data_IF_121259358781
#
_entry.id   IF_121259358781
#
_cell.length_a   1.000
_cell.length_b   1.000
_cell.length_c   1.000
_cell.angle_alpha   90.00
_cell.angle_beta   90.00
_cell.angle_gamma   90.00
#
_symmetry.space_group_name_H-M   'P 1'
#
loop_
_entity.id
_entity.type
_entity.pdbx_description
1 polymer ?
#
# COMPACT_ATOMS: atom_id res chain seq x y z
N UNK A 1 -3.17 -61.82 41.45
CA UNK A 1 -3.03 -61.02 39.96
C UNK A 1 -4.24 -60.10 39.78
N UNK A 2 -4.19 -58.93 40.41
CA UNK A 2 -3.00 -57.46 40.35
C UNK A 2 -4.30 -56.88 39.42
N UNK A 3 -4.83 -55.74 39.87
CA UNK A 3 -4.59 -54.51 40.52
C UNK A 3 -4.14 -53.43 39.31
N UNK A 4 -5.47 -52.63 38.56
CA UNK A 4 -4.92 -51.29 37.80
C UNK A 4 -6.05 -50.36 38.36
N UNK A 5 -4.66 -49.32 39.11
CA UNK A 5 -5.33 -48.20 39.42
C UNK A 5 -5.67 -47.11 38.60
N UNK A 6 -6.88 -46.16 38.36
CA UNK A 6 -7.01 -44.51 37.97
C UNK A 6 -5.96 -43.97 38.40
N UNK A 7 -5.35 -42.85 37.40
CA UNK A 7 -5.68 -41.43 38.67
C UNK A 7 -6.31 -40.21 37.40
N UNK A 8 -7.07 -39.65 38.10
CA UNK A 8 -7.73 -37.94 38.38
C UNK A 8 -7.19 -37.16 37.10
N UNK A 9 -8.23 -36.84 36.21
CA UNK A 9 -8.53 -35.11 36.25
C UNK A 9 -7.44 -33.83 36.94
N UNK A 10 -6.94 -33.64 36.39
CA UNK A 10 -6.25 -32.09 36.68
C UNK A 10 -6.97 -31.11 35.96
N UNK A 11 -7.80 -30.18 36.24
CA UNK A 11 -8.42 -28.66 35.47
C UNK A 11 -7.19 -27.94 36.08
N UNK A 12 -6.47 -27.25 34.88
CA UNK A 12 -5.69 -25.85 35.40
C UNK A 12 -6.42 -24.87 34.22
N UNK A 13 -7.55 -24.16 34.50
CA UNK A 13 -7.83 -22.74 34.06
C UNK A 13 -7.00 -22.07 34.67
N UNK A 14 -5.96 -21.46 34.20
CA UNK A 14 -5.14 -20.34 34.16
C UNK A 14 -6.34 -18.78 33.90
N UNK A 15 -6.81 -18.21 34.70
CA UNK A 15 -6.74 -17.05 34.98
C UNK A 15 -6.52 -16.02 35.18
N UNK A 16 -6.01 -15.35 33.98
CA UNK A 16 -5.26 -13.61 33.79
C UNK A 16 -6.21 -12.84 34.12
N UNK A 17 -5.88 -11.89 35.68
CA UNK A 17 -6.51 -10.77 36.02
C UNK A 17 -5.91 -9.75 35.70
N UNK A 18 -6.92 -8.71 34.65
CA UNK A 18 -5.94 -7.76 34.62
C UNK A 18 -6.39 -6.81 36.10
N UNK A 19 -5.33 -6.18 36.11
CA UNK A 19 -6.04 -4.76 37.54
C UNK A 19 -5.03 -3.55 36.73
N UNK A 20 -5.68 -2.73 36.06
CA UNK A 20 -4.90 -1.06 36.44
C UNK A 20 -6.27 -0.44 36.64
N UNK A 21 -6.15 0.35 37.98
CA UNK A 21 -5.63 1.60 38.30
C UNK A 21 -5.73 2.25 39.44
N UNK A 22 -5.15 3.22 39.77
CA UNK A 22 -6.07 4.45 40.43
C UNK A 22 -4.61 5.73 41.21
N UNK A 23 -4.78 6.76 40.74
CA UNK A 23 -4.26 7.56 41.33
C UNK A 23 -4.52 8.86 40.90
N UNK A 24 -5.20 9.23 40.96
CA UNK A 24 -6.22 10.86 41.05
C UNK A 24 -5.06 11.71 41.50
N UNK A 25 -4.62 13.02 41.15
CA UNK A 25 -4.45 14.19 41.87
C UNK A 25 -5.06 15.89 41.25
N UNK A 26 -5.73 16.42 41.70
CA UNK A 26 -6.28 17.77 40.88
C UNK A 26 -5.56 18.75 41.00
N UNK A 27 -5.28 19.52 39.91
CA UNK A 27 -5.01 20.88 40.14
C UNK A 27 -4.87 22.04 38.87
N UNK A 28 -6.75 22.94 39.61
CA UNK A 28 -6.85 24.36 39.09
C UNK A 28 -6.35 25.29 39.66
N UNK A 29 -5.57 26.16 38.49
CA UNK A 29 -5.68 27.66 38.97
C UNK A 29 -5.43 28.82 37.54
N UNK A 30 -6.34 29.24 37.49
CA UNK A 30 -6.21 30.85 36.23
C UNK A 30 -5.05 32.07 36.54
N UNK A 31 -5.16 32.23 35.40
CA UNK A 31 -4.09 33.48 34.86
C UNK A 31 -3.92 33.93 33.66
N UNK A 32 -4.55 34.64 33.11
CA UNK A 32 -5.09 36.51 33.03
C UNK A 32 -3.47 36.78 31.89
N UNK A 33 -3.97 37.30 30.90
CA UNK A 33 -2.82 38.40 30.24
C UNK A 33 -2.37 39.47 30.75
N UNK A 34 -1.09 40.17 30.38
CA UNK A 34 -2.13 40.98 29.28
C UNK A 34 -0.73 41.39 28.18
N UNK A 35 -1.06 42.38 27.65
CA UNK A 35 -0.69 42.77 26.10
C UNK A 35 0.31 43.85 26.54
N UNK A 36 1.19 44.56 25.25
CA UNK A 36 1.58 45.92 25.29
C UNK A 36 1.93 45.63 23.95
N UNK A 37 1.17 46.89 23.11
CA UNK A 37 1.58 47.24 22.18
C UNK A 37 3.28 47.88 21.56
N UNK A 38 3.50 47.64 20.63
CA UNK A 38 4.49 49.12 20.30
C UNK A 38 4.64 49.27 18.43
N UNK A 39 4.38 50.80 18.57
CA UNK A 39 4.41 51.38 16.95
C UNK A 39 5.61 51.17 16.43
N UNK A 40 5.43 51.38 15.40
CA UNK A 40 6.97 51.55 14.22
C UNK A 40 7.20 51.88 12.25
N UNK A 41 5.90 53.05 12.25
CA UNK A 41 7.02 53.78 11.53
C UNK A 41 7.04 53.49 9.74
N UNK A 42 6.69 53.59 8.81
CA UNK A 42 6.64 53.79 7.10
C UNK A 42 7.50 54.24 6.81
N UNK A 43 7.30 54.23 5.24
CA UNK A 43 8.22 55.39 4.42
C UNK A 43 7.43 54.58 3.07
N UNK A 44 6.83 55.49 2.42
CA UNK A 44 6.06 55.29 0.86
C UNK A 44 7.69 56.44 0.10
N UNK A 45 7.38 56.01 -1.07
CA UNK A 45 7.74 56.80 -1.97
C UNK A 45 7.07 56.15 -3.82
N UNK A 46 6.26 57.03 -4.56
CA UNK A 46 6.03 56.70 -5.33
C UNK A 46 7.08 58.17 -6.55
N UNK A 47 6.99 58.85 -7.42
CA UNK A 47 6.68 58.27 -8.68
C UNK A 47 7.46 59.05 -10.17
N UNK A 48 6.90 58.80 -11.37
CA UNK A 48 6.89 59.32 -12.72
C UNK A 48 7.48 58.67 -13.68
N UNK A 49 7.33 57.90 -14.45
CA UNK A 49 7.02 58.69 -15.56
C UNK A 49 7.53 59.28 -16.94
N UNK A 50 8.06 58.94 -18.29
CA UNK A 50 6.88 58.74 -19.11
C UNK A 50 7.64 58.25 -20.45
N UNK A 51 7.24 57.90 -21.40
CA UNK A 51 7.64 57.91 -22.79
C UNK A 51 7.70 56.37 -23.81
N UNK A 52 6.28 56.50 -24.67
CA UNK A 52 5.57 56.13 -25.86
C UNK A 52 6.93 55.13 -26.36
N UNK A 53 6.22 54.22 -27.52
CA UNK A 53 5.04 53.70 -28.27
C UNK A 53 5.27 53.20 -29.48
N UNK A 54 5.32 51.64 -29.48
CA UNK A 54 4.31 51.34 -31.01
C UNK A 54 4.40 49.91 -31.18
N UNK A 55 2.86 49.28 -31.18
CA UNK A 55 2.32 48.20 -32.12
C UNK A 55 2.87 46.70 -32.75
N UNK A 56 1.98 45.71 -32.52
CA UNK A 56 2.15 44.68 -33.11
C UNK A 56 2.69 43.47 -33.48
N UNK A 57 2.40 42.38 -32.84
CA UNK A 57 1.85 41.69 -32.91
C UNK A 57 1.20 40.38 -32.60
N UNK A 58 -0.07 39.78 -32.51
CA UNK A 58 -0.48 39.27 -31.42
C UNK A 58 0.27 37.57 -32.10
N UNK A 59 0.53 36.95 -30.60
CA UNK A 59 0.68 35.37 -30.98
C UNK A 59 0.00 35.15 -29.61
N UNK A 60 -1.28 34.89 -29.29
CA UNK A 60 -1.53 33.57 -28.98
C UNK A 60 -1.29 32.17 -28.53
N UNK A 61 -0.34 32.06 -28.35
CA UNK A 61 -0.28 30.61 -28.11
C UNK A 61 -1.21 30.58 -26.72
N UNK A 62 -1.97 29.46 -27.10
CA UNK A 62 -2.65 28.81 -26.10
C UNK A 62 -2.06 27.44 -25.71
N UNK A 63 -1.19 28.15 -24.66
CA UNK A 63 -0.92 27.22 -23.58
C UNK A 63 -2.01 26.42 -23.21
N UNK A 64 -2.75 25.72 -23.90
CA UNK A 64 -3.15 24.54 -23.27
C UNK A 64 -2.67 24.15 -21.93
N UNK A 65 -3.27 24.59 -21.15
CA UNK A 65 -2.64 23.73 -19.63
C UNK A 65 -3.60 22.67 -19.47
N UNK A 66 -3.61 21.92 -20.35
CA UNK A 66 -4.23 20.38 -19.89
C UNK A 66 -3.25 19.98 -18.95
N UNK A 67 -3.87 20.03 -17.81
CA UNK A 67 -3.18 19.18 -16.79
C UNK A 67 -3.15 17.39 -17.47
N UNK A 68 -1.88 17.05 -17.29
CA UNK A 68 -2.26 15.50 -17.80
C UNK A 68 -2.81 14.55 -17.54
N UNK A 69 -3.62 14.07 -18.12
CA UNK A 69 -4.83 13.15 -17.57
C UNK A 69 -4.48 12.13 -16.42
N UNK A 70 -4.78 12.86 -15.49
CA UNK A 70 -3.69 12.29 -14.37
C UNK A 70 -4.33 11.20 -13.72
N UNK A 71 -5.61 10.44 -14.34
CA UNK A 71 -5.68 8.93 -13.83
C UNK A 71 -6.57 8.27 -15.61
N UNK A 72 -6.33 8.77 -16.78
CA UNK A 72 -6.38 8.03 -17.70
C UNK A 72 -5.99 6.60 -17.82
N UNK A 73 -4.72 5.85 -17.48
CA UNK A 73 -4.53 4.68 -17.40
C UNK A 73 -5.58 3.64 -16.69
N UNK A 74 -5.89 4.50 -15.78
CA UNK A 74 -6.48 3.31 -14.36
C UNK A 74 -8.34 3.81 -14.91
N UNK A 75 -8.99 5.10 -16.06
CA UNK A 75 -9.91 5.15 -16.25
C UNK A 75 -11.07 3.44 -16.83
N UNK A 76 -11.07 3.24 -17.32
CA UNK A 76 -11.25 1.68 -17.70
C UNK A 76 -11.85 0.85 -16.82
N UNK A 77 -11.09 0.56 -15.47
CA UNK A 77 -10.71 0.02 -14.29
C UNK A 77 -12.47 0.26 -13.27
N UNK A 78 -12.11 1.71 -13.37
CA UNK A 78 -12.84 2.84 -12.18
C UNK A 78 -14.12 2.68 -12.81
N UNK A 79 -13.98 3.02 -14.15
CA UNK A 79 -15.35 2.92 -14.70
C UNK A 79 -16.09 1.45 -14.59
N UNK A 80 -15.49 0.21 -14.83
CA UNK A 80 -16.50 -1.19 -14.72
C UNK A 80 -16.91 -1.19 -13.34
N UNK A 81 -16.13 -0.42 -12.18
CA UNK A 81 -16.01 -0.78 -11.11
C UNK A 81 -17.91 0.06 -10.84
N UNK A 82 -17.47 1.64 -11.39
CA UNK A 82 -18.80 2.46 -10.86
C UNK A 82 -20.05 1.48 -11.60
N UNK A 83 -19.86 0.85 -12.65
CA UNK A 83 -20.76 0.39 -13.29
C UNK A 83 -21.23 -1.06 -12.72
N UNK A 84 -20.80 -1.21 -11.39
CA UNK A 84 -21.06 -2.55 -10.78
C UNK A 84 -21.92 -1.91 -9.61
N UNK A 85 -21.97 -0.85 -9.39
CA UNK A 85 -22.69 -0.30 -7.72
C UNK A 85 -24.08 0.16 -8.17
N UNK A 86 -24.82 -0.87 -7.78
CA UNK A 86 -26.08 -0.72 -7.60
C UNK A 86 -26.62 -0.13 -6.03
N UNK A 87 -26.85 1.16 -6.35
CA UNK A 87 -26.70 1.92 -5.18
C UNK A 87 -29.02 1.84 -4.90
N UNK A 88 -29.77 1.18 -5.82
CA UNK A 88 -30.73 0.50 -5.22
C UNK A 88 -30.90 -0.51 -4.39
N UNK A 89 -29.85 -1.70 -4.93
CA UNK A 89 -29.82 -2.98 -3.84
C UNK A 89 -28.64 -2.46 -2.51
N UNK A 90 -27.74 -2.04 -2.79
CA UNK A 90 -27.09 -1.28 -1.49
C UNK A 90 -27.42 -0.76 -0.60
N UNK A 91 -26.98 -0.86 0.83
CA UNK A 91 -27.34 0.09 1.70
C UNK A 91 -26.91 1.26 1.92
N UNK A 92 -27.43 1.79 2.83
CA UNK A 92 -26.60 3.47 2.36
C UNK A 92 -25.18 3.85 2.84
N UNK A 93 -24.80 2.68 2.82
CA UNK A 93 -22.91 2.49 3.21
C UNK A 93 -22.18 1.82 2.25
N UNK A 94 -21.35 2.82 1.67
CA UNK A 94 -20.31 2.54 0.62
C UNK A 94 -19.01 1.83 1.57
N UNK A 95 -19.14 0.06 1.68
CA UNK A 95 -17.78 -0.11 2.29
C UNK A 95 -16.63 -0.44 1.28
N UNK A 96 -15.42 0.53 1.69
CA UNK A 96 -14.28 0.02 0.95
C UNK A 96 -13.50 -0.38 1.69
N UNK A 97 -12.64 -1.43 1.15
CA UNK A 97 -11.39 -1.86 1.42
C UNK A 97 -10.18 -1.52 0.79
N UNK A 98 -9.10 -0.73 1.32
CA UNK A 98 -7.73 -0.27 0.72
C UNK A 98 -6.51 -1.50 1.05
N UNK A 99 -6.09 -2.31 -0.32
CA UNK A 99 -4.92 -2.93 0.68
C UNK A 99 -3.80 -2.74 -0.19
N UNK A 100 -3.20 -1.52 -0.11
CA UNK A 100 -1.67 -1.67 -0.70
C UNK A 100 -0.55 -2.13 -0.32
N UNK A 101 0.50 -2.92 -0.79
CA UNK A 101 1.40 -3.95 -0.67
C UNK A 101 2.80 -2.66 -1.93
N UNK A 102 3.67 -2.33 -0.78
CA UNK A 102 3.93 -1.96 0.72
C UNK A 102 2.94 -1.18 0.86
N UNK A 103 3.00 -0.66 2.04
CA UNK A 103 2.03 0.61 2.78
C UNK A 103 1.76 2.18 2.12
N UNK A 104 1.21 2.20 1.44
CA UNK A 104 1.80 4.39 1.09
C UNK A 104 2.31 5.13 2.95
N UNK A 105 3.58 5.72 2.10
CA UNK A 105 4.04 6.32 3.07
C UNK A 105 2.90 7.95 3.38
N UNK A 106 2.71 8.15 4.94
CA UNK A 106 1.79 9.92 4.96
C UNK A 106 2.40 10.66 4.53
N UNK A 107 1.51 11.37 3.68
CA UNK A 107 1.79 13.07 3.09
C UNK A 107 2.44 13.81 4.38
N UNK A 108 2.87 13.69 5.24
CA UNK A 108 3.54 14.29 6.35
C UNK A 108 5.08 14.36 6.25
N UNK A 109 5.62 13.36 5.63
CA UNK A 109 7.19 12.78 5.10
C UNK A 109 7.00 13.36 4.10
N UNK A 110 6.78 13.74 3.25
CA UNK A 110 7.34 14.77 1.55
C UNK A 110 6.05 15.57 1.41
N UNK A 111 6.94 16.72 1.16
CA UNK A 111 6.01 18.25 1.13
C UNK A 111 4.90 17.63 0.65
N UNK A 112 3.60 17.78 0.59
CA UNK A 112 2.54 17.53 -0.69
C UNK A 112 2.25 18.44 -1.57
N UNK A 113 3.10 18.74 -2.35
CA UNK A 113 3.47 19.96 -3.02
C UNK A 113 3.87 18.77 -4.54
N UNK A 114 4.58 17.88 -4.12
CA UNK A 114 5.29 17.57 -5.36
C UNK A 114 4.98 15.76 -5.40
N UNK A 115 3.82 15.35 -5.51
CA UNK A 115 3.31 14.06 -5.50
C UNK A 115 2.32 14.51 -6.96
N UNK A 116 3.06 14.50 -8.14
CA UNK A 116 2.41 15.01 -9.45
C UNK A 116 2.25 13.75 -10.09
N UNK A 117 2.77 13.17 -10.14
CA UNK A 117 2.97 11.42 -11.01
C UNK A 117 2.45 10.47 -11.23
N UNK A 118 1.63 10.07 -9.46
CA UNK A 118 0.79 8.75 -8.97
C UNK A 118 -0.36 9.40 -8.41
N UNK A 119 -1.87 10.34 -9.08
CA UNK A 119 -2.46 10.01 -8.02
C UNK A 119 -3.06 8.51 -7.95
N UNK A 120 -2.93 8.43 -6.31
CA UNK A 120 -2.75 7.00 -6.21
C UNK A 120 -3.91 6.08 -6.68
N UNK A 121 -4.45 5.17 -7.13
CA UNK A 121 -5.37 4.32 -7.99
C UNK A 121 -6.44 4.32 -6.73
N UNK A 122 -6.11 4.32 -5.63
CA UNK A 122 -7.26 5.19 -4.40
C UNK A 122 -7.73 6.10 -4.31
N UNK A 123 -7.22 7.08 -4.41
CA UNK A 123 -7.66 8.66 -4.74
C UNK A 123 -8.99 8.75 -6.32
N UNK A 124 -8.12 7.77 -7.45
CA UNK A 124 -9.04 8.04 -8.06
C UNK A 124 -10.13 7.01 -8.15
N UNK A 125 -9.96 5.99 -7.57
CA UNK A 125 -11.32 5.31 -7.08
C UNK A 125 -12.50 5.91 -5.91
N UNK A 126 -11.79 6.23 -5.65
CA UNK A 126 -12.52 7.15 -3.93
C UNK A 126 -13.33 8.36 -4.71
N UNK A 127 -13.00 9.21 -5.64
CA UNK A 127 -13.62 10.54 -6.27
C UNK A 127 -14.64 10.11 -6.95
N UNK A 128 -14.27 9.01 -7.78
CA UNK A 128 -15.13 8.35 -8.83
C UNK A 128 -16.38 7.62 -7.90
N UNK A 129 -16.31 7.53 -6.99
CA UNK A 129 -17.34 6.85 -6.15
C UNK A 129 -17.90 7.63 -5.02
N UNK A 130 -17.39 8.65 -4.69
CA UNK A 130 -17.83 9.56 -3.91
C UNK A 130 -18.94 10.58 -5.16
N UNK A 131 -18.75 10.67 -6.44
CA UNK A 131 -19.41 11.36 -7.60
C UNK A 131 -20.74 10.78 -7.53
N UNK A 132 -20.17 9.02 -7.59
CA UNK A 132 -21.68 8.10 -7.96
C UNK A 132 -22.63 8.28 -6.99
N UNK A 133 -22.17 8.27 -5.83
CA UNK A 133 -22.83 8.52 -4.33
C UNK A 133 -23.69 9.98 -3.87
N UNK A 134 -23.51 10.85 -4.50
CA UNK A 134 -23.69 12.06 -4.20
C UNK A 134 -25.60 11.86 -4.00
N UNK A 135 -25.73 11.35 -2.85
CA UNK A 135 -27.34 11.29 -1.76
C UNK A 135 -27.22 11.85 -1.42
N UNK A 136 -28.10 12.23 -0.69
CA UNK A 136 -28.36 12.87 0.49
C UNK A 136 -28.87 11.53 1.95
N UNK A 137 -27.74 11.26 3.26
CA UNK A 137 -28.02 9.73 3.57
C UNK A 137 -26.83 8.96 3.16
N UNK A 138 -25.91 8.75 2.02
CA UNK A 138 -24.93 8.22 2.45
C UNK A 138 -23.85 8.13 2.36
N UNK A 139 -23.06 7.30 2.85
CA UNK A 139 -21.90 7.95 3.09
C UNK A 139 -20.40 6.50 2.99
N UNK A 140 -19.20 6.64 2.77
CA UNK A 140 -17.95 6.01 2.64
C UNK A 140 -17.74 5.53 3.83
N UNK A 141 -17.41 4.08 3.82
CA UNK A 141 -16.63 3.68 5.30
C UNK A 141 -15.29 2.73 4.58
N UNK A 142 -13.98 3.61 4.73
CA UNK A 142 -12.96 3.24 4.00
C UNK A 142 -12.26 2.39 5.32
N UNK A 143 -11.89 1.16 5.31
CA UNK A 143 -10.58 0.18 5.71
C UNK A 143 -9.17 0.00 5.17
N UNK A 144 -8.43 0.69 5.61
CA UNK A 144 -7.18 0.48 5.08
C UNK A 144 -6.50 -0.82 5.80
N UNK A 145 -5.70 -1.70 5.07
CA UNK A 145 -5.29 -2.91 5.50
C UNK A 145 -3.80 -2.88 5.59
N UNK A 146 -3.64 -2.49 6.80
CA UNK A 146 -1.71 -2.09 6.98
C UNK A 146 -1.07 -3.16 7.55
N UNK A 147 0.27 -2.96 7.41
CA UNK A 147 0.82 -4.46 8.39
C UNK A 147 1.11 -4.32 9.60
N UNK A 148 1.29 -5.26 10.26
CA UNK A 148 1.45 -5.04 11.97
C UNK A 148 2.55 -4.09 12.58
N UNK A 149 3.74 -3.79 11.25
CA UNK A 149 4.97 -2.66 11.94
C UNK A 149 4.20 -1.48 11.04
N UNK A 150 3.54 -0.90 11.54
CA UNK A 150 3.09 0.34 10.57
C UNK A 150 2.85 1.63 11.76
N UNK A 151 3.18 2.90 11.24
CA UNK A 151 3.32 3.68 12.48
C UNK A 151 1.87 4.16 12.18
N UNK A 152 0.54 4.93 12.94
CA UNK A 152 -0.40 5.57 12.93
C UNK A 152 -0.44 6.75 11.96
N UNK A 153 0.33 7.22 12.64
CA UNK A 153 0.88 8.79 11.53
C UNK A 153 0.75 8.56 9.70
N UNK A 154 1.05 7.70 9.89
CA UNK A 154 0.85 6.93 8.02
C UNK A 154 -0.24 6.71 7.55
N UNK A 155 -1.83 6.47 8.04
CA UNK A 155 -2.88 6.54 7.57
C UNK A 155 -3.27 7.87 6.61
N UNK A 156 -3.81 7.60 6.12
CA UNK A 156 -4.42 8.87 4.93
C UNK A 156 -5.32 9.77 6.10
N UNK A 157 -4.89 10.65 6.36
CA UNK A 157 -5.75 11.00 7.44
C UNK A 157 -7.16 11.55 6.92
N UNK A 158 -8.50 11.05 7.22
CA UNK A 158 -9.62 11.83 6.82
C UNK A 158 -9.22 13.86 7.23
N UNK A 159 -10.17 14.00 6.44
CA UNK A 159 -9.78 15.65 6.69
C UNK A 159 -9.73 16.21 8.08
N UNK A 160 -8.76 16.66 8.31
CA UNK A 160 -8.69 17.47 10.07
C UNK A 160 -9.47 18.66 9.72
N UNK A 161 -10.37 18.80 10.32
CA UNK A 161 -11.03 20.12 10.63
C UNK A 161 -12.20 19.57 12.45
N UNK A 162 -11.41 19.81 13.14
CA UNK A 162 -12.29 20.04 14.54
C UNK A 162 -12.75 21.55 13.97
N UNK A 163 -14.06 21.76 14.43
CA UNK A 163 -14.55 22.92 14.28
C UNK A 163 -14.25 23.86 15.00
N UNK A 164 -13.30 24.90 15.33
CA UNK A 164 -13.12 26.41 15.66
C UNK A 164 -14.60 26.82 15.09
N UNK A 165 -15.40 27.47 16.69
CA UNK A 165 -16.96 27.56 16.21
C UNK A 165 -16.91 28.70 15.58
N UNK A 166 -16.13 29.17 14.30
CA UNK A 166 -16.23 30.68 13.33
C UNK A 166 -15.02 30.72 12.27
N UNK A 167 -15.49 29.59 11.50
CA UNK A 167 -15.38 29.57 10.10
C UNK A 167 -16.12 28.81 9.17
N UNK A 168 -16.39 29.38 7.92
CA UNK A 168 -17.09 29.13 7.11
C UNK A 168 -16.24 27.88 6.15
N UNK A 169 -16.52 26.62 6.67
CA UNK A 169 -15.77 25.72 6.61
C UNK A 169 -16.95 24.39 6.41
N UNK A 170 -16.97 23.48 6.04
CA UNK A 170 -17.76 22.53 5.58
C UNK A 170 -18.19 21.57 6.79
N UNK A 171 -19.56 21.20 7.36
CA UNK A 171 -20.07 20.98 8.80
C UNK A 171 -19.50 19.62 8.88
N UNK A 172 -19.04 19.43 10.45
CA UNK A 172 -18.33 18.02 10.34
C UNK A 172 -19.60 16.99 10.52
N UNK A 173 -20.54 17.13 10.43
CA UNK A 173 -21.95 16.44 10.19
C UNK A 173 -22.42 16.21 8.73
N UNK A 174 -21.89 16.86 7.80
CA UNK A 174 -21.64 16.48 6.22
C UNK A 174 -20.52 15.78 5.72
N UNK A 175 -19.65 15.18 6.67
CA UNK A 175 -18.36 14.31 5.96
C UNK A 175 -19.19 13.10 6.17
N UNK A 176 -19.50 12.53 4.91
CA UNK A 176 -19.50 11.91 3.82
C UNK A 176 -18.82 10.18 3.45
N UNK A 177 -17.34 10.61 4.55
CA UNK A 177 -16.34 9.47 3.90
C UNK A 177 -15.88 9.53 5.83
N UNK A 178 -15.52 8.07 6.19
CA UNK A 178 -15.06 7.62 7.26
C UNK A 178 -13.64 6.68 7.19
N UNK A 179 -13.22 6.71 7.79
CA UNK A 179 -11.46 5.88 7.35
C UNK A 179 -11.01 5.21 8.89
N UNK A 180 -11.06 3.95 8.69
CA UNK A 180 -10.18 3.34 9.80
C UNK A 180 -8.97 2.37 9.52
N UNK A 181 -8.02 2.05 10.20
CA UNK A 181 -7.19 0.92 9.81
C UNK A 181 -7.06 -0.39 10.69
N UNK A 182 -6.69 -1.32 10.21
CA UNK A 182 -6.73 -2.74 10.47
C UNK A 182 -6.05 -3.77 9.90
N UNK A 183 -5.14 -4.03 11.15
CA UNK A 183 -3.95 -4.75 10.72
C UNK A 183 -4.22 -6.28 9.85
N UNK A 184 -3.44 -5.95 8.94
CA UNK A 184 -3.23 -7.30 7.86
C UNK A 184 -2.44 -7.87 7.96
N UNK A 185 -2.13 -9.42 8.14
CA UNK A 185 -0.93 -10.32 8.76
C UNK A 185 0.13 -10.18 7.34
N UNK A 186 0.87 -10.30 7.30
CA UNK A 186 1.96 -10.19 6.23
C UNK A 186 2.08 -11.23 5.63
N UNK A 187 1.71 -11.68 4.53
CA UNK A 187 1.60 -13.07 3.94
C UNK A 187 3.06 -13.73 3.61
N UNK A 188 4.61 -12.62 4.08
CA UNK A 188 5.45 -12.93 4.41
C UNK A 188 5.54 -13.65 5.64
N UNK A 189 5.28 -13.16 6.65
CA UNK A 189 5.71 -13.86 7.84
C UNK A 189 4.49 -15.01 8.25
N UNK A 190 3.68 -15.16 7.18
CA UNK A 190 2.64 -16.26 7.29
C UNK A 190 3.30 -17.42 6.67
N UNK A 191 4.29 -17.24 5.91
CA UNK A 191 5.08 -18.64 5.36
C UNK A 191 6.23 -19.44 6.17
N UNK A 192 6.45 -18.17 7.01
CA UNK A 192 7.20 -18.89 8.21
C UNK A 192 6.32 -19.75 9.53
N UNK A 193 5.23 -19.45 9.60
CA UNK A 193 4.83 -19.91 10.69
C UNK A 193 3.63 -21.15 10.61
N UNK A 194 3.41 -21.89 11.06
CA UNK A 194 2.54 -23.30 11.38
C UNK A 194 1.17 -22.68 11.84
N UNK A 195 0.65 -21.83 10.92
CA UNK A 195 -0.86 -21.20 10.60
C UNK A 195 -1.70 -21.72 9.88
N UNK A 196 -2.74 -21.89 9.94
CA UNK A 196 -4.02 -22.64 9.36
C UNK A 196 -4.22 -22.19 7.52
N UNK A 197 -3.99 -22.78 6.84
CA UNK A 197 -4.23 -22.32 5.39
C UNK A 197 -5.05 -21.20 5.27
N UNK A 198 -5.10 -20.15 4.49
CA UNK A 198 -6.21 -19.32 3.49
C UNK A 198 -7.55 -20.26 3.86
N UNK A 199 -8.87 -18.95 3.79
CA UNK A 199 -8.53 -17.68 4.17
C UNK A 199 -8.65 -16.72 5.32
N UNK A 200 -7.74 -15.71 5.63
CA UNK A 200 -7.19 -15.02 6.38
C UNK A 200 -7.55 -13.64 6.47
N UNK A 201 -9.24 -13.36 6.68
CA UNK A 201 -9.83 -11.92 5.96
C UNK A 201 -9.42 -10.95 7.29
N UNK A 202 -9.08 -9.64 6.53
CA UNK A 202 -9.44 -8.52 7.44
C UNK A 202 -10.76 -7.90 7.73
N UNK A 203 -11.23 -8.13 7.66
CA UNK A 203 -12.88 -7.86 7.60
C UNK A 203 -14.28 -9.35 7.63
N UNK A 204 -14.93 -9.12 8.03
CA UNK A 204 -16.12 -10.00 8.02
C UNK A 204 -16.54 -10.40 6.57
N UNK A 205 -16.21 -11.64 6.28
CA UNK A 205 -16.68 -12.31 5.14
C UNK A 205 -17.87 -11.77 4.68
N UNK A 206 -17.91 -11.93 3.27
CA UNK A 206 -19.43 -11.01 2.28
C UNK A 206 -19.54 -9.68 2.78
N UNK A 207 -18.88 -8.60 3.57
CA UNK A 207 -19.17 -7.28 4.10
C UNK A 207 -18.88 -5.96 3.24
N UNK A 208 -17.65 -6.32 2.00
CA UNK A 208 -16.83 -4.91 1.20
C UNK A 208 -17.99 -4.81 0.15
N UNK A 209 -18.37 -3.69 -0.29
CA UNK A 209 -18.74 -3.42 -1.46
C UNK A 209 -17.43 -3.35 -2.44
N UNK A 210 -16.57 -1.96 -2.28
CA UNK A 210 -15.46 -2.62 -3.05
C UNK A 210 -13.95 -2.60 -2.64
N UNK A 211 -13.67 -3.23 -3.54
CA UNK A 211 -11.89 -3.52 -2.47
C UNK A 211 -11.01 -3.13 -3.39
N UNK A 212 -10.05 -2.86 -3.32
CA UNK A 212 -8.87 -1.85 -4.07
C UNK A 212 -7.65 -2.95 -3.49
N UNK A 213 -6.66 -4.23 -4.27
CA UNK A 213 -5.82 -4.74 -3.82
C UNK A 213 -4.57 -4.17 -4.91
N UNK A 214 -3.91 -3.62 -4.47
CA UNK A 214 -2.23 -2.96 -5.62
C UNK A 214 -1.13 -3.42 -4.87
N UNK A 215 -0.37 -3.43 -5.82
CA UNK A 215 1.26 -3.86 -5.85
C UNK A 215 1.90 -3.34 -6.81
N UNK A 216 3.09 -2.24 -6.96
CA UNK A 216 3.50 -2.19 -8.42
C UNK A 216 5.07 -2.66 -7.70
N UNK A 217 5.86 -2.74 -6.99
CA UNK A 217 6.92 -3.40 -6.96
C UNK A 217 6.79 -5.12 -6.86
N UNK A 218 7.68 -5.98 -7.46
CA UNK A 218 7.93 -7.46 -7.87
C UNK A 218 7.87 -7.61 -5.86
N UNK A 219 7.38 -9.16 -5.64
CA UNK A 219 7.38 -9.16 -4.27
C UNK A 219 9.00 -9.76 -3.97
N UNK A 220 8.75 -10.00 -2.63
CA UNK A 220 10.21 -10.48 -2.20
C UNK A 220 10.82 -12.38 -2.41
N UNK A 221 9.58 -12.86 -2.37
CA UNK A 221 9.47 -14.33 -2.35
C UNK A 221 8.71 -14.76 -3.54
N UNK A 222 9.40 -15.84 -4.27
CA UNK A 222 8.36 -16.89 -5.14
C UNK A 222 7.32 -17.35 -4.67
N UNK A 223 7.43 -18.07 -3.13
CA UNK A 223 6.53 -18.57 -2.69
C UNK A 223 5.13 -17.50 -2.52
N UNK A 224 5.46 -16.27 -2.75
CA UNK A 224 4.63 -15.53 -2.07
C UNK A 224 3.97 -15.10 -3.50
N UNK A 225 4.16 -15.13 -4.76
CA UNK A 225 3.50 -15.34 -6.00
C UNK A 225 3.29 -16.07 -6.58
N UNK A 226 3.47 -17.62 -6.01
CA UNK A 226 2.96 -18.91 -5.92
C UNK A 226 1.35 -18.97 -5.73
N UNK A 227 1.62 -18.41 -4.72
CA UNK A 227 0.36 -18.96 -3.52
C UNK A 227 -0.78 -17.95 -3.81
N UNK A 228 -0.77 -16.56 -4.09
CA UNK A 228 -1.29 -15.41 -4.88
C UNK A 228 -2.46 -16.12 -5.56
N UNK A 229 -2.08 -16.81 -6.16
CA UNK A 229 -3.20 -17.37 -7.32
C UNK A 229 -4.15 -19.31 -6.64
N UNK A 230 -3.20 -19.61 -5.81
CA UNK A 230 -3.53 -20.70 -4.67
C UNK A 230 -4.69 -20.19 -4.13
N UNK A 231 -5.87 -21.64 -3.55
CA UNK A 231 -7.08 -21.53 -2.81
C UNK A 231 -6.38 -22.11 -1.35
N UNK A 232 -5.55 -23.08 -1.79
CA UNK A 232 -5.48 -23.72 -0.27
C UNK A 232 -4.04 -23.11 0.18
N UNK A 233 -3.53 -22.25 -0.25
CA UNK A 233 -2.18 -21.59 0.57
C UNK A 233 -2.67 -20.07 0.95
N UNK A 234 -1.68 -19.51 1.54
CA UNK A 234 -1.77 -18.02 2.25
C UNK A 234 -1.94 -17.37 1.04
N UNK A 235 -3.31 -16.99 0.30
CA UNK A 235 -3.54 -15.96 -0.73
C UNK A 235 -3.88 -14.81 -0.35
N UNK A 236 -3.15 -13.77 -0.27
CA UNK A 236 -4.02 -12.08 -0.21
C UNK A 236 -5.53 -12.01 -0.93
N UNK A 237 -5.18 -12.34 -2.33
CA UNK A 237 -5.94 -12.29 -3.22
C UNK A 237 -7.55 -13.03 -2.86
N UNK A 238 -7.24 -14.12 -2.74
CA UNK A 238 -8.41 -15.27 -1.83
C UNK A 238 -9.08 -14.63 -1.01
N UNK A 239 -8.22 -13.98 -0.20
CA UNK A 239 -9.10 -13.18 1.28
C UNK A 239 -9.42 -12.16 0.91
N UNK A 240 -9.72 -11.14 -0.21
CA UNK A 240 -9.99 -9.87 -0.88
C UNK A 240 -11.19 -10.49 -1.50
N UNK A 241 -11.36 -11.29 -2.42
CA UNK A 241 -12.63 -12.02 -2.91
C UNK A 241 -13.20 -12.52 -1.96
N UNK A 242 -13.34 -13.05 -1.01
CA UNK A 242 -14.10 -13.86 -0.16
C UNK A 242 -14.79 -12.75 1.06
N UNK A 243 -14.36 -11.30 0.83
CA UNK A 243 -14.48 -10.50 1.73
C UNK A 243 -15.68 -9.64 1.14
N UNK A 244 -15.72 -9.65 -0.59
CA UNK A 244 -16.33 -9.15 -1.25
C UNK A 244 -18.24 -9.30 -1.14
N UNK A 245 -18.98 -8.55 -0.75
CA UNK A 245 -20.06 -8.85 -0.94
C UNK A 245 -21.36 -9.41 -1.97
N UNK A 246 -21.82 -10.31 -2.09
CA UNK A 246 -22.57 -11.22 -2.69
C UNK A 246 -23.38 -10.23 -3.97
N UNK A 247 -23.58 -9.10 -3.34
CA UNK A 247 -24.62 -8.19 -4.00
C UNK A 247 -23.93 -7.13 -4.73
N UNK A 248 -22.78 -7.58 -5.90
CA UNK A 248 -22.44 -7.01 -6.72
C UNK A 248 -21.18 -6.25 -5.85
N UNK A 249 -20.52 -6.94 -5.20
CA UNK A 249 -18.58 -6.50 -4.62
C UNK A 249 -17.92 -6.61 -6.03
N UNK A 250 -17.22 -5.28 -5.64
CA UNK A 250 -16.01 -5.38 -6.84
C UNK A 250 -14.76 -5.61 -6.38
N UNK A 251 -13.87 -5.92 -6.80
CA UNK A 251 -12.00 -5.45 -6.60
C UNK A 251 -11.80 -5.20 -7.57
N UNK A 252 -10.77 -4.02 -7.90
CA UNK A 252 -9.42 -3.57 -8.33
C UNK A 252 -8.53 -4.47 -8.22
N UNK A 253 -7.78 -5.25 -8.94
CA UNK A 253 -6.11 -5.56 -8.52
C UNK A 253 -5.68 -5.20 -9.28
N UNK A 254 -4.41 -4.78 -8.90
CA UNK A 254 -3.05 -3.98 -9.58
C UNK A 254 -2.19 -5.06 -9.29
N UNK A 255 -1.17 -5.46 -10.37
CA UNK A 255 0.19 -6.30 -9.43
C UNK A 255 0.97 -6.31 -11.16
N UNK A 256 2.30 -6.20 -10.55
CA UNK A 256 3.43 -6.05 -11.93
C UNK A 256 3.49 -7.30 -12.80
N UNK A 257 3.44 -7.32 -13.47
CA UNK A 257 4.20 -8.38 -14.87
C UNK A 257 5.37 -8.63 -14.95
N UNK A 258 5.73 -9.62 -15.31
CA UNK A 258 7.24 -10.69 -15.34
C UNK A 258 7.66 -9.07 -16.49
N UNK A 259 7.55 -9.01 -17.31
CA UNK A 259 7.87 -7.42 -17.85
C UNK A 259 8.51 -6.65 -17.33
N UNK A 260 7.09 -6.15 -16.08
CA UNK A 260 7.21 -5.18 -15.06
C UNK A 260 8.37 -5.47 -13.92
N UNK A 261 8.39 -6.60 -13.42
CA UNK A 261 9.24 -6.93 -12.77
C UNK A 261 10.58 -6.77 -13.03
N UNK A 262 11.17 -7.36 -14.52
CA UNK A 262 12.47 -7.05 -15.12
C UNK A 262 12.66 -5.47 -15.15
N UNK A 263 12.03 -4.83 -15.71
CA UNK A 263 12.34 -3.40 -15.76
C UNK A 263 12.11 -2.54 -14.04
N UNK A 264 11.69 -3.18 -13.46
CA UNK A 264 11.86 -2.86 -11.93
C UNK A 264 13.35 -2.93 -11.27
N UNK A 265 13.30 -4.36 -11.70
CA UNK A 265 14.57 -4.96 -11.35
C UNK A 265 16.14 -4.19 -11.91
N UNK A 266 16.01 -4.05 -13.15
CA UNK A 266 16.81 -4.07 -14.31
C UNK A 266 16.79 -1.88 -14.31
N UNK A 267 15.97 -1.25 -14.14
CA UNK A 267 16.15 0.63 -14.48
C UNK A 267 16.16 0.79 -13.15
N UNK A 268 15.29 0.40 -12.32
CA UNK A 268 15.10 0.99 -11.21
C UNK A 268 15.96 0.67 -9.87
N UNK A 269 16.13 -0.53 -9.49
CA UNK A 269 16.79 -0.72 -8.62
C UNK A 269 18.19 -1.27 -8.91
N UNK A 270 18.60 -1.92 -9.94
CA UNK A 270 20.07 -2.32 -10.38
C UNK A 270 20.94 -1.33 -10.77
N UNK A 271 20.72 -0.08 -11.10
CA UNK A 271 21.69 0.98 -11.37
C UNK A 271 22.19 1.39 -9.81
N UNK A 272 20.98 1.52 -9.12
CA UNK A 272 21.56 1.72 -7.81
C UNK A 272 22.35 0.73 -6.77
N UNK A 273 21.66 -0.37 -6.59
CA UNK A 273 22.07 -1.64 -5.56
C UNK A 273 23.28 -2.12 -6.16
N UNK A 274 23.79 -2.47 -7.53
CA UNK A 274 24.76 -3.22 -8.52
C UNK A 274 26.23 -2.53 -7.60
N UNK A 275 26.15 -1.19 -8.52
CA UNK A 275 27.53 -0.12 -7.66
C UNK A 275 27.72 0.00 -6.14
N UNK A 276 26.66 -0.48 -5.63
CA UNK A 276 26.32 -0.59 -4.19
C UNK A 276 27.04 -1.32 -3.48
N UNK A 277 26.18 -2.68 -3.62
CA UNK A 277 26.83 -4.03 -3.60
C UNK A 277 28.19 -3.84 -4.03
N UNK A 278 28.38 -3.71 -4.79
CA UNK A 278 30.24 -3.94 -5.08
C UNK A 278 31.07 -3.47 -4.26
N UNK A 279 30.67 -2.01 -4.10
CA UNK A 279 32.05 -0.81 -3.12
C UNK A 279 31.75 -1.62 -2.08
N UNK A 280 30.63 -2.19 -1.22
CA UNK A 280 30.37 -3.00 0.62
C UNK A 280 31.25 -4.20 0.23
N UNK A 281 31.32 -4.63 -1.06
CA UNK A 281 32.19 -6.27 -1.13
C UNK A 281 33.72 -5.83 -1.34
N UNK A 282 34.04 -4.60 -1.75
CA UNK A 282 35.12 -3.79 -1.70
C UNK A 282 35.74 -3.78 -0.72
N UNK A 283 35.19 -2.36 0.14
CA UNK A 283 35.38 -1.49 1.32
C UNK A 283 35.41 -3.02 2.69
N UNK A 284 34.61 -3.82 2.87
CA UNK A 284 34.53 -4.62 3.75
C UNK A 284 35.10 -5.90 3.37
N UNK A 285 35.84 -5.96 2.65
CA UNK A 285 35.83 -7.51 2.07
C UNK A 285 35.16 -8.56 1.75
N UNK A 286 34.08 -8.40 1.78
CA UNK A 286 32.96 -9.38 1.53
C UNK A 286 33.11 -9.97 0.40
N UNK A 287 32.36 -11.43 0.54
CA UNK A 287 32.60 -12.43 -0.38
C UNK A 287 31.13 -12.03 -1.89
N UNK A 288 31.80 -12.33 -2.78
CA UNK A 288 31.09 -12.52 -4.20
C UNK A 288 29.35 -12.59 -3.66
N UNK A 289 29.36 -13.69 -2.57
CA UNK A 289 27.92 -14.94 -2.65
C UNK A 289 27.07 -13.40 -1.96
N UNK A 290 27.88 -12.60 -0.95
CA UNK A 290 26.97 -11.62 -0.73
C UNK A 290 26.34 -10.68 -1.42
N UNK A 291 27.04 -9.72 -1.78
CA UNK A 291 26.75 -9.13 -3.51
C UNK A 291 25.30 -9.69 -4.38
N UNK A 292 25.42 -11.48 -4.58
CA UNK A 292 24.56 -12.10 -5.37
C UNK A 292 22.87 -12.32 -4.68
N UNK A 293 23.83 -12.28 -3.25
CA UNK A 293 22.76 -12.64 -2.18
C UNK A 293 21.42 -12.03 -2.12
N UNK A 294 22.23 -10.36 -2.14
CA UNK A 294 21.49 -9.67 -1.78
C UNK A 294 20.97 -8.85 -3.11
N UNK A 295 21.64 -8.78 -4.12
CA UNK A 295 21.09 -7.96 -5.20
C UNK A 295 20.65 -8.97 -5.75
N UNK A 296 19.70 -10.19 -5.89
CA UNK A 296 18.91 -10.99 -6.82
C UNK A 296 17.43 -10.93 -6.18
N UNK A 297 16.82 -10.68 -7.03
CA UNK A 297 14.98 -10.30 -7.08
C UNK A 297 14.67 -11.73 -7.48
N UNK A 298 14.44 -12.88 -6.84
CA UNK A 298 14.41 -14.51 -7.38
C UNK A 298 13.23 -14.71 -7.76
N UNK A 299 11.93 -13.76 -7.50
CA UNK A 299 10.58 -13.97 -7.70
C UNK A 299 10.63 -13.85 -8.92
N UNK A 300 11.35 -12.65 -10.14
CA UNK A 300 11.60 -12.66 -11.47
C UNK A 300 11.39 -13.33 -12.50
N UNK A 301 12.17 -14.93 -12.26
CA UNK A 301 12.38 -15.41 -12.51
C UNK A 301 10.71 -16.72 -12.88
N UNK A 302 9.69 -16.35 -11.58
CA UNK A 302 8.91 -17.24 -11.64
C UNK A 302 7.69 -16.32 -12.02
N UNK A 303 7.52 -15.06 -12.14
CA UNK A 303 6.65 -14.10 -12.72
C UNK A 303 5.84 -14.24 -14.07
N UNK A 304 5.05 -14.32 -14.29
CA UNK A 304 4.24 -14.62 -15.30
C UNK A 304 4.26 -13.13 -16.46
N UNK A 305 3.99 -13.28 -17.43
CA UNK A 305 3.34 -12.33 -18.62
C UNK A 305 1.79 -12.11 -18.55
N UNK A 306 1.25 -10.75 -19.04
CA UNK A 306 0.09 -10.74 -18.58
C UNK A 306 -0.79 -11.68 -19.15
N UNK A 307 -0.74 -12.12 -20.07
CA UNK A 307 -1.82 -13.13 -20.75
C UNK A 307 -2.00 -14.43 -19.85
N UNK A 308 -0.96 -15.03 -19.41
CA UNK A 308 -0.76 -16.65 -18.45
C UNK A 308 -1.35 -15.66 -16.57
N UNK A 309 -1.05 -14.21 -16.81
CA UNK A 309 -1.47 -14.07 -15.43
C UNK A 309 -2.85 -14.34 -15.25
N UNK A 310 -3.66 -13.42 -16.50
CA UNK A 310 -5.45 -13.30 -16.82
C UNK A 310 -5.78 -14.72 -16.90
N UNK A 311 -5.20 -15.56 -17.41
CA UNK A 311 -5.52 -17.19 -17.29
C UNK A 311 -5.34 -17.65 -15.99
N UNK A 312 -4.85 -17.61 -15.33
CA UNK A 312 -4.30 -18.03 -14.03
C UNK A 312 -5.58 -17.44 -13.29
N UNK A 313 -5.99 -15.78 -13.29
CA UNK A 313 -6.78 -15.61 -12.44
C UNK A 313 -7.87 -15.63 -12.70
N UNK A 314 -9.19 -16.01 -14.37
CA UNK A 314 -9.38 -16.84 -14.58
C UNK A 314 -9.95 -18.46 -13.72
N UNK A 315 -8.76 -18.99 -13.89
CA UNK A 315 -8.84 -20.36 -13.04
C UNK A 315 -8.89 -20.23 -11.71
N UNK A 316 -8.42 -19.33 -11.44
CA UNK A 316 -8.82 -19.01 -9.76
C UNK A 316 -10.32 -18.63 -9.62
N UNK A 317 -11.13 -18.16 -10.19
CA UNK A 317 -12.16 -17.35 -10.17
C UNK A 317 -13.20 -18.66 -10.48
N UNK A 318 -13.08 -19.29 -11.41
CA UNK A 318 -13.71 -20.49 -11.72
C UNK A 318 -13.44 -21.56 -10.91
N UNK A 319 -12.66 -22.22 -9.93
CA UNK A 319 -12.48 -22.96 -8.78
C UNK A 319 -13.17 -22.30 -7.51
N UNK A 320 -13.14 -21.14 -7.09
CA UNK A 320 -13.59 -19.61 -5.97
C UNK A 320 -15.30 -20.31 -6.55
N UNK A 321 -15.69 -19.96 -7.30
CA UNK A 321 -17.30 -20.17 -8.05
C UNK A 321 -17.68 -21.74 -8.33
N UNK A 322 -16.84 -22.63 -8.05
CA UNK A 322 -17.48 -24.02 -8.07
C UNK A 322 -17.92 -24.57 -6.29
N UNK A 323 -17.18 -23.61 -5.46
CA UNK A 323 -17.25 -24.22 -4.15
C UNK A 323 -16.64 -25.57 -3.76
N UNK A 324 -16.16 -25.70 -2.58
CA UNK A 324 -15.23 -26.60 -2.07
C UNK A 324 -17.01 -27.12 -1.85
N UNK A 325 -16.85 -28.81 -1.64
CA UNK A 325 -18.36 -29.40 -1.12
C UNK A 325 -18.96 -29.59 -0.34
N UNK A 326 -18.75 -28.98 0.80
CA UNK A 326 -18.45 -28.90 1.79
C UNK A 326 -19.90 -27.36 2.63
N UNK A 327 -20.13 -26.65 2.31
CA UNK A 327 -21.29 -26.02 2.05
C UNK A 327 -22.51 -25.74 1.52
N UNK A 328 -23.22 -26.85 1.70
CA UNK A 328 -24.44 -27.13 0.99
C UNK A 328 -25.75 -26.87 2.06
N UNK A 329 -25.70 -25.98 2.71
CA UNK A 329 -27.21 -25.58 3.43
C UNK A 329 -27.25 -24.21 3.28
N UNK A 330 -28.22 -24.17 2.00
CA UNK A 330 -29.15 -23.09 1.92
C UNK A 330 -28.46 -21.62 1.39
N UNK A 331 -27.43 -21.28 1.37
CA UNK A 331 -26.58 -20.27 1.24
C UNK A 331 -26.20 -20.30 -0.88
N UNK A 332 -26.49 -19.31 -1.54
CA UNK A 332 -26.70 -19.35 -2.74
C UNK A 332 -24.70 -19.27 -3.62
N UNK A 333 -24.50 -20.28 -4.71
CA UNK A 333 -22.82 -20.12 -5.09
C UNK A 333 -22.62 -18.91 -5.58
N UNK A 334 -21.61 -18.32 -4.61
CA UNK A 334 -20.83 -17.23 -5.57
C UNK A 334 -20.15 -17.37 -6.62
N UNK A 335 -20.60 -16.25 -7.25
CA UNK A 335 -20.02 -16.22 -8.71
C UNK A 335 -19.00 -15.36 -9.19
N UNK A 336 -17.93 -15.25 -9.07
CA UNK A 336 -16.80 -14.65 -9.38
C UNK A 336 -17.02 -14.39 -11.34
N UNK A 337 -16.35 -13.27 -11.74
CA UNK A 337 -16.65 -12.83 -13.20
C UNK A 337 -15.44 -11.69 -13.25
N UNK A 338 -14.20 -11.82 -14.17
CA UNK A 338 -13.64 -10.93 -14.64
C UNK A 338 -14.17 -10.05 -15.85
N UNK A 339 -14.59 -8.65 -14.70
CA UNK A 339 -15.29 -7.91 -15.81
C UNK A 339 -14.28 -6.96 -17.33
N UNK A 340 -13.23 -6.60 -16.14
CA UNK A 340 -12.17 -5.36 -16.86
C UNK A 340 -11.15 -6.60 -16.46
N UNK A 341 -10.16 -6.82 -17.88
CA UNK A 341 -8.61 -6.58 -17.91
C UNK A 341 -7.82 -5.75 -18.31
N UNK A 342 -6.93 -4.82 -18.24
CA UNK A 342 -5.75 -4.41 -18.75
C UNK A 342 -4.57 -4.29 -18.89
N UNK A 343 -3.69 -4.22 -19.73
CA UNK A 343 -1.98 -3.71 -19.09
C UNK A 343 -1.79 -2.70 -18.84
N UNK A 344 -1.38 -1.84 -18.53
CA UNK A 344 -0.75 -0.70 -18.23
C UNK A 344 0.73 -0.53 -17.86
N UNK A 345 1.24 0.79 -17.83
CA UNK A 345 2.30 1.18 -17.76
C UNK A 345 2.58 2.28 -16.84
N UNK A 346 3.10 2.26 -15.73
CA UNK A 346 2.90 3.15 -14.70
C UNK A 346 4.51 3.30 -14.23
N UNK A 347 4.48 4.53 -14.18
CA UNK A 347 5.98 5.19 -13.94
C UNK A 347 6.00 5.16 -12.17
N UNK A 348 6.78 4.85 -11.90
CA UNK A 348 7.09 5.13 -10.23
C UNK A 348 7.79 6.32 -9.92
N UNK A 349 7.15 7.23 -8.63
CA UNK A 349 8.43 7.93 -8.38
C UNK A 349 9.54 7.28 -7.30
N UNK A 350 10.74 8.19 -7.35
CA UNK A 350 12.03 7.57 -6.28
C UNK A 350 11.50 7.14 -4.89
N UNK A 351 10.73 8.35 -4.85
CA UNK A 351 11.10 8.36 -3.25
C UNK A 351 9.94 7.39 -2.49
N UNK A 352 8.92 6.86 -3.77
CA UNK A 352 7.83 5.98 -3.04
C UNK A 352 8.52 4.77 -3.06
N UNK A 353 8.83 4.29 -4.30
CA UNK A 353 9.15 2.71 -4.58
C UNK A 353 10.65 2.47 -3.66
N UNK A 354 11.48 3.68 -3.56
CA UNK A 354 12.29 3.25 -2.21
C UNK A 354 11.90 2.87 -1.07
N UNK A 355 11.11 3.43 -0.51
CA UNK A 355 10.78 3.01 0.79
C UNK A 355 9.66 1.55 0.43
N UNK A 356 9.18 1.41 -0.64
CA UNK A 356 8.34 0.42 -0.21
C UNK A 356 9.36 -0.75 -0.28
N UNK A 357 10.29 -0.80 -1.38
CA UNK A 357 11.36 -1.66 -1.62
C UNK A 357 12.26 -1.86 0.06
N UNK A 358 12.48 -0.53 0.55
CA UNK A 358 13.33 -0.87 2.01
C UNK A 358 12.36 -1.54 2.85
N UNK A 359 11.14 -1.57 3.07
CA UNK A 359 9.80 -2.06 3.81
C UNK A 359 9.99 -3.06 3.92
N UNK A 360 9.77 -4.08 2.38
CA UNK A 360 9.82 -5.21 1.58
C UNK A 360 10.80 -5.72 2.21
N UNK A 361 12.16 -5.58 2.06
CA UNK A 361 13.21 -5.80 1.55
C UNK A 361 13.81 -6.01 2.93
N UNK A 362 13.69 -5.40 3.78
CA UNK A 362 14.51 -5.46 5.72
C UNK A 362 14.57 -6.57 5.73
N UNK A 363 13.94 -7.53 6.37
CA UNK A 363 13.62 -8.92 6.47
C UNK A 363 14.49 -9.76 5.79
N UNK A 364 14.79 -9.49 4.60
CA UNK A 364 15.41 -10.66 3.89
C UNK A 364 16.85 -10.50 3.77
N UNK A 365 17.16 -8.67 3.86
CA UNK A 365 18.16 -8.52 3.56
C UNK A 365 19.04 -9.12 5.51
N UNK A 366 18.34 -8.53 5.86
CA UNK A 366 18.79 -8.72 7.69
C UNK A 366 19.41 -10.22 7.29
N UNK A 367 18.38 -11.08 7.05
CA UNK A 367 18.03 -12.77 7.13
C UNK A 367 19.62 -13.41 6.05
N UNK A 368 19.81 -12.63 5.18
CA UNK A 368 21.10 -12.96 4.52
C UNK A 368 22.72 -12.82 5.15
N UNK A 369 22.37 -11.20 5.49
CA UNK A 369 23.33 -10.58 6.51
C UNK A 369 23.84 -12.10 7.38
N UNK A 370 22.55 -11.90 8.06
CA UNK A 370 23.21 -12.82 9.33
C UNK A 370 23.68 -13.90 8.86
N UNK A 371 23.12 -14.93 8.06
CA UNK A 371 23.70 -16.27 7.43
C UNK A 371 24.63 -16.11 6.76
N UNK A 372 25.50 -14.90 6.30
CA UNK A 372 26.59 -14.96 5.66
C UNK A 372 27.49 -14.80 7.19
N UNK A 373 27.35 -13.88 8.09
CA UNK A 373 28.03 -13.81 8.95
C UNK A 373 28.18 -14.91 10.11
N UNK A 374 27.61 -15.74 10.20
CA UNK A 374 27.16 -17.34 10.75
C UNK A 374 28.13 -18.30 10.16
N UNK A 375 28.72 -17.97 8.29
CA UNK A 375 29.81 -19.00 8.02
C UNK A 375 31.13 -18.20 8.35
N UNK A 376 31.15 -17.37 9.38
CA UNK A 376 32.86 -17.68 9.53
C UNK A 376 33.68 -16.93 9.03
N UNK A 377 33.11 -15.74 7.88
CA UNK A 377 33.86 -14.69 6.97
C UNK A 377 34.24 -13.86 7.69
N UNK A 378 35.21 -13.84 8.97
CA UNK A 378 36.03 -12.60 9.73
C UNK A 378 36.01 -11.85 8.68
N UNK A 379 35.42 -10.02 8.91
CA UNK A 379 35.57 -9.01 7.95
C UNK A 379 36.68 -8.51 8.64
N UNK A 380 37.88 -8.36 7.64
CA UNK A 380 39.34 -8.63 8.33
C UNK A 380 40.02 -7.26 8.72
N UNK A 381 39.18 -6.80 9.04
CA UNK A 381 39.01 -5.22 9.28
C UNK A 381 38.61 -4.66 11.41
N UNK A 382 39.71 -4.36 11.28
CA UNK A 382 39.56 -3.93 13.03
C UNK A 382 38.26 -2.67 13.41
N UNK A 383 37.10 -3.06 12.36
CA UNK A 383 36.35 -2.15 12.56
C UNK A 383 34.99 -3.51 12.98
N UNK A 384 34.31 -3.51 14.17
CA UNK A 384 33.44 -4.21 14.35
C UNK A 384 32.05 -4.33 13.14
N UNK A 385 32.18 -4.62 12.36
CA UNK A 385 31.04 -4.00 11.17
C UNK A 385 30.03 -5.33 12.10
N UNK A 386 28.99 -5.02 12.09
CA UNK A 386 27.71 -5.39 12.77
C UNK A 386 26.62 -6.04 11.77
N UNK A 387 25.88 -7.14 11.92
CA UNK A 387 25.10 -7.33 11.05
C UNK A 387 24.01 -6.02 10.71
N UNK A 388 23.92 -5.44 11.78
CA UNK A 388 22.74 -3.71 11.67
C UNK A 388 23.30 -3.25 10.63
N UNK A 389 24.51 -2.75 11.05
CA UNK A 389 25.38 -1.94 10.04
C UNK A 389 25.42 -2.32 8.35
N UNK A 390 25.66 -3.29 8.13
CA UNK A 390 25.30 -3.40 6.94
C UNK A 390 24.23 -3.36 5.90
N UNK A 391 23.12 -3.91 6.94
CA UNK A 391 21.50 -3.91 6.71
C UNK A 391 21.15 -2.47 6.89
N UNK A 392 21.65 -1.36 7.60
CA UNK A 392 21.70 -0.10 7.45
C UNK A 392 22.60 0.66 5.94
N UNK A 393 23.35 0.26 5.69
CA UNK A 393 24.41 0.72 4.75
C UNK A 393 23.85 0.43 3.69
N UNK A 394 23.08 -1.31 3.39
CA UNK A 394 22.18 -1.01 1.84
C UNK A 394 21.23 -0.60 1.67
N UNK A 395 20.06 -0.67 2.97
CA UNK A 395 18.90 0.28 2.73
C UNK A 395 19.20 1.92 2.52
N UNK A 396 20.17 2.27 3.33
CA UNK A 396 20.20 3.79 3.37
C UNK A 396 20.68 4.39 1.64
N UNK A 397 22.23 3.47 1.24
CA UNK A 397 22.51 3.17 0.17
C UNK A 397 21.41 3.12 -1.03
N UNK A 398 20.74 2.51 -0.68
CA UNK A 398 19.46 2.64 -1.85
C UNK A 398 18.55 3.89 -2.61
N UNK A 399 18.28 4.79 -0.95
CA UNK A 399 17.73 5.79 -0.49
C UNK A 399 18.53 6.68 -0.58
N UNK A 400 19.72 6.69 -0.56
CA UNK A 400 20.65 7.94 -0.91
C UNK A 400 21.43 8.17 -2.36
N UNK A 401 21.19 7.09 -2.50
CA UNK A 401 22.50 6.94 -4.15
C UNK A 401 21.56 7.53 -5.27
N UNK A 402 21.71 8.55 -6.07
CA UNK A 402 21.54 9.07 -7.52
C UNK A 402 21.65 7.71 -8.12
N UNK A 403 20.97 7.89 -9.48
CA UNK A 403 21.66 7.41 -10.77
C UNK A 403 22.59 8.44 -10.87
N UNK A 404 23.20 7.82 -12.11
CA UNK A 404 24.20 8.32 -12.74
C UNK A 404 24.05 9.25 -13.57
N UNK A 405 22.89 8.58 -14.69
CA UNK A 405 21.76 9.54 -15.49
C UNK A 405 20.71 10.05 -14.95
N UNK A 406 20.61 11.72 -14.68
CA UNK A 406 19.55 12.37 -14.32
C UNK A 406 18.54 12.66 -15.69
N UNK A 407 18.90 12.74 -17.05
CA UNK A 407 18.12 12.59 -17.76
C UNK A 407 17.39 11.76 -18.99
N UNK A 408 17.58 10.58 -18.50
CA UNK A 408 17.12 9.62 -18.90
C UNK A 408 15.63 9.27 -18.43
N UNK A 409 14.35 9.45 -19.28
CA UNK A 409 13.25 8.75 -18.96
C UNK A 409 13.19 7.38 -19.11
N UNK A 410 13.09 7.26 -17.73
CA UNK A 410 12.55 5.92 -17.14
C UNK A 410 11.51 5.21 -17.64
N UNK A 411 12.06 4.12 -18.19
CA UNK A 411 10.73 3.38 -18.72
C UNK A 411 9.56 2.91 -17.49
N UNK A 412 8.46 3.20 -17.73
CA UNK A 412 7.18 2.76 -16.92
C UNK A 412 7.35 1.44 -16.58
N UNK A 413 6.63 1.06 -15.12
CA UNK A 413 6.84 -0.47 -14.68
C UNK A 413 5.08 -1.21 -15.56
N UNK A 414 4.96 -2.41 -16.28
CA UNK A 414 4.16 -3.12 -17.09
C UNK A 414 3.19 -3.98 -15.32
N UNK A 415 2.12 -3.25 -15.40
CA UNK A 415 0.81 -4.14 -14.63
C UNK A 415 -0.11 -4.40 -14.88
N UNK A 416 -0.58 -5.26 -15.17
CA UNK A 416 -1.50 -6.18 -14.73
C UNK A 416 -2.58 -5.45 -14.10
N UNK A 417 -4.00 -4.86 -14.34
CA UNK A 417 -5.36 -4.29 -13.63
C UNK A 417 -6.59 -5.40 -14.05
N UNK A 418 -7.01 -5.62 -13.15
CA UNK A 418 -8.34 -6.72 -13.13
C UNK A 418 -8.88 -6.10 -12.63
N UNK A 419 -10.22 -6.50 -12.69
CA UNK A 419 -11.50 -5.77 -12.40
C UNK A 419 -12.65 -7.45 -12.15
N UNK A 420 -12.90 -7.70 -11.17
CA UNK A 420 -13.19 -8.79 -10.50
C UNK A 420 -15.18 -8.26 -10.22
N UNK A 421 -16.00 -8.85 -10.27
CA UNK A 421 -17.38 -9.04 -9.84
C UNK A 421 -17.89 -10.08 -9.13
N UNK A 422 -18.05 -9.97 -7.80
CA UNK A 422 -18.83 -11.20 -7.11
C UNK A 422 -20.17 -11.13 -7.17
N UNK A 423 -21.09 -12.10 -7.45
CA UNK A 423 -22.64 -12.16 -7.85
C UNK A 423 -23.17 -13.17 -6.64
N UNK A 424 -24.17 -13.16 -6.43
CA UNK A 424 -24.74 -14.32 -5.70
C UNK A 424 -25.54 -15.57 -6.80
#
# INVERSE_FOLDING_TARGET
MSKTPSPDRNHNAVILGNNVSASEASGSTQAAMPATENEGKGKEKEKEEEGAGADAMSSSSDEDDTLPDRVGWLADAVNAVIANIDLSTMSHVVNVLCHSQPCPLSNETVDAITWPNITSAFEALLSAIQEKIDSPGRYIDIVHAIPLKFNMTQIPTSPATTPSFQSTVPDYFSMNVFSKAVVAIDHQDALNTSVPSSPRPVVPPSSISVSLLERFIPPSSAEEYVHLFATDAPSVLVNRLIELSPNSGSLIFIYPTAPGAETFANMYLGPLLHPLLRTMVSIHNLSMDFGAGVGRIAVVDQMQDFEKMARKMQLLLRKLSRGTSASNIQHRTPKYTLTESSKQCVQLDRRVWTEWWVQQETGRIRTVVERYLQRGVMVPTGKEVTAATLVQEVLDGVRTRNYADYDVEREGIEVGVFVIKRTA
#
